data_IF_311926631366
#
_entry.id   IF_311926631366
#
_cell.length_a   1.000
_cell.length_b   1.000
_cell.length_c   1.000
_cell.angle_alpha   90.00
_cell.angle_beta   90.00
_cell.angle_gamma   90.00
#
_symmetry.space_group_name_H-M   'P 1'
#
loop_
_entity.id
_entity.type
_entity.pdbx_description
1 polymer ?
#
# COMPACT_ATOMS: atom_id res chain seq x y z
N UNK A 1 2.77 16.33 15.22
CA UNK A 1 1.18 15.93 15.85
C UNK A 1 -0.25 17.45 15.50
N UNK A 2 0.21 18.11 15.63
CA UNK A 2 -0.99 19.58 15.31
C UNK A 2 -1.58 19.40 13.60
N UNK A 3 -1.04 18.94 13.06
CA UNK A 3 -2.03 18.39 11.82
C UNK A 3 -2.23 17.11 11.52
N UNK A 4 -2.00 16.50 12.79
CA UNK A 4 -2.61 15.04 12.68
C UNK A 4 -1.73 14.02 11.74
N UNK A 5 -0.98 13.89 12.27
CA UNK A 5 0.42 13.44 11.51
C UNK A 5 1.15 12.55 12.09
N UNK A 6 1.51 11.51 12.04
CA UNK A 6 2.60 10.65 12.66
C UNK A 6 3.80 10.36 11.89
N UNK A 7 4.89 10.62 11.97
CA UNK A 7 6.05 10.19 11.43
C UNK A 7 6.68 9.02 11.59
N UNK A 8 6.62 8.02 10.19
CA UNK A 8 7.43 6.71 10.17
C UNK A 8 8.79 7.13 9.78
N UNK A 9 9.59 6.85 10.66
CA UNK A 9 10.93 6.97 9.92
C UNK A 9 11.46 6.13 9.50
N UNK A 10 12.14 5.72 8.50
CA UNK A 10 13.01 4.95 7.99
C UNK A 10 14.35 3.70 8.41
N UNK A 11 14.55 3.09 8.24
CA UNK A 11 15.52 2.36 9.51
C UNK A 11 16.32 1.70 8.25
N UNK A 12 17.47 1.84 7.91
CA UNK A 12 18.39 1.14 7.32
C UNK A 12 19.61 0.65 8.40
N UNK A 13 19.37 -0.87 8.56
CA UNK A 13 20.94 -1.22 9.32
C UNK A 13 21.61 -1.56 8.06
N UNK A 14 22.58 -0.41 7.69
CA UNK A 14 24.66 -0.42 6.76
C UNK A 14 24.48 0.62 7.48
N UNK A 15 25.98 0.88 6.85
CA UNK A 15 26.79 2.07 6.99
C UNK A 15 27.13 2.03 5.83
N UNK A 16 27.56 3.63 5.75
CA UNK A 16 28.75 4.49 4.16
C UNK A 16 30.62 4.04 5.07
N UNK A 17 31.16 3.77 3.67
CA UNK A 17 32.26 3.57 4.41
C UNK A 17 33.43 4.67 5.47
N UNK A 18 32.38 5.88 5.74
CA UNK A 18 32.96 6.51 6.54
C UNK A 18 32.32 7.00 7.82
N UNK A 19 31.01 5.80 7.87
CA UNK A 19 30.55 5.85 9.41
C UNK A 19 31.23 5.11 10.79
N UNK A 20 30.89 6.12 11.51
CA UNK A 20 32.26 6.10 12.86
C UNK A 20 32.15 4.33 13.23
N UNK A 21 30.69 3.56 13.07
CA UNK A 21 31.43 2.07 12.98
C UNK A 21 32.04 1.25 12.44
N UNK A 22 32.36 2.09 11.41
CA UNK A 22 33.21 1.14 10.50
C UNK A 22 34.78 0.84 11.04
N UNK A 23 35.08 2.42 11.74
CA UNK A 23 36.18 2.21 12.61
C UNK A 23 36.37 1.78 13.64
N UNK A 24 35.37 1.84 14.76
CA UNK A 24 35.36 1.70 15.93
C UNK A 24 34.60 0.47 16.41
N UNK A 25 33.93 -0.26 15.25
CA UNK A 25 33.29 -1.97 15.67
C UNK A 25 33.47 -2.73 14.52
N UNK A 26 34.97 -2.95 13.70
CA UNK A 26 35.34 -3.44 12.98
C UNK A 26 35.01 -5.18 12.52
N UNK A 27 34.97 -5.90 14.04
CA UNK A 27 34.44 -6.95 14.07
C UNK A 27 32.31 -7.44 13.77
N UNK A 28 31.82 -5.81 13.95
CA UNK A 28 30.43 -6.25 13.28
C UNK A 28 30.69 -5.82 11.36
N UNK A 29 31.16 -6.55 10.95
CA UNK A 29 31.63 -6.29 9.30
C UNK A 29 32.56 -7.53 8.82
N UNK A 30 32.06 -7.84 7.70
CA UNK A 30 32.82 -9.31 7.21
C UNK A 30 33.78 -8.56 6.46
N UNK A 31 35.37 -8.93 6.96
CA UNK A 31 36.63 -8.15 5.87
C UNK A 31 37.04 -9.72 5.02
N UNK A 32 37.70 -8.57 4.08
CA UNK A 32 37.93 -10.05 3.16
C UNK A 32 39.31 -10.23 3.30
N UNK A 33 39.97 -11.46 2.57
CA UNK A 33 41.38 -11.37 3.14
C UNK A 33 42.63 -10.38 2.88
N UNK A 34 42.08 -9.62 2.22
CA UNK A 34 42.69 -8.48 1.36
C UNK A 34 42.65 -7.11 2.69
N UNK A 35 41.29 -7.30 3.95
CA UNK A 35 41.45 -6.48 4.86
C UNK A 35 39.80 -5.46 4.24
N UNK A 36 39.93 -5.36 3.03
CA UNK A 36 38.81 -4.35 2.51
C UNK A 36 37.21 -5.21 3.33
N UNK A 37 36.15 -4.53 2.83
CA UNK A 37 34.85 -4.48 3.56
C UNK A 37 33.83 -4.70 2.39
N UNK A 38 33.17 -5.71 1.34
CA UNK A 38 32.64 -6.03 0.48
C UNK A 38 31.25 -4.93 0.34
N UNK A 39 31.19 -4.11 -0.29
CA UNK A 39 29.83 -3.28 -0.64
C UNK A 39 28.75 -3.88 -0.36
N UNK A 40 27.58 -3.97 -0.08
CA UNK A 40 26.38 -4.54 -0.43
C UNK A 40 25.89 -4.80 -1.77
N UNK A 41 24.63 -6.17 -1.62
CA UNK A 41 24.23 -6.18 -3.06
C UNK A 41 23.09 -6.51 -2.86
N UNK A 42 21.85 -6.47 -3.80
CA UNK A 42 20.47 -7.32 -3.41
C UNK A 42 20.14 -7.67 -5.16
N UNK A 43 21.41 -8.63 -5.91
CA UNK A 43 21.13 -8.76 -6.70
C UNK A 43 19.60 -8.69 -7.58
N UNK A 44 19.78 -7.86 -9.12
CA UNK A 44 21.29 -7.74 -9.56
C UNK A 44 21.28 -6.30 -9.59
N UNK A 45 21.08 -5.30 -8.04
CA UNK A 45 21.86 -3.97 -7.61
C UNK A 45 23.11 -4.03 -6.86
N UNK A 46 23.58 -3.05 -6.82
CA UNK A 46 24.86 -3.35 -5.82
C UNK A 46 24.87 -1.35 -5.65
N UNK A 47 25.50 -1.85 -4.54
CA UNK A 47 25.40 -0.61 -3.95
C UNK A 47 26.68 0.00 -3.22
N UNK A 48 27.53 0.35 -4.09
CA UNK A 48 29.01 0.51 -3.56
C UNK A 48 29.25 1.38 -2.56
N UNK A 49 28.46 2.27 -2.21
CA UNK A 49 28.49 3.32 -1.37
C UNK A 49 28.41 2.70 0.52
N UNK A 50 28.10 1.66 0.61
CA UNK A 50 27.44 0.92 1.89
C UNK A 50 27.51 -0.55 2.09
N UNK A 51 27.63 -0.68 3.30
CA UNK A 51 28.83 -1.80 3.51
C UNK A 51 27.07 -2.30 4.59
N UNK A 52 27.06 -4.11 4.44
CA UNK A 52 26.65 -4.63 5.54
C UNK A 52 26.97 -5.11 7.26
N UNK A 53 25.99 -5.25 7.87
CA UNK A 53 26.40 -5.19 8.64
C UNK A 53 26.94 -7.08 8.76
N UNK A 54 27.30 -7.83 9.81
CA UNK A 54 27.92 -8.99 10.28
C UNK A 54 27.13 -8.83 11.63
N UNK A 55 25.81 -10.16 11.16
CA UNK A 55 24.89 -10.03 12.76
C UNK A 55 25.71 -11.17 13.07
N UNK A 56 25.85 -12.16 12.44
CA UNK A 56 26.58 -13.37 13.24
C UNK A 56 27.93 -12.75 13.44
N UNK A 57 28.46 -12.11 13.59
CA UNK A 57 29.46 -11.92 14.28
C UNK A 57 30.24 -11.87 15.67
N UNK A 58 31.33 -11.98 15.95
CA UNK A 58 31.84 -12.62 17.18
C UNK A 58 31.61 -11.37 18.14
N UNK A 59 30.79 -10.34 17.76
CA UNK A 59 30.50 -9.26 18.80
C UNK A 59 28.62 -8.91 18.29
N UNK A 60 28.54 -10.07 18.17
CA UNK A 60 26.69 -9.96 17.45
C UNK A 60 25.92 -9.30 18.78
N UNK A 61 25.95 -9.49 19.78
CA UNK A 61 24.81 -9.49 21.28
C UNK A 61 25.13 -7.57 21.39
N UNK A 62 26.05 -7.05 21.52
CA UNK A 62 26.76 -5.45 21.28
C UNK A 62 26.03 -5.23 20.09
N UNK A 63 26.47 -5.38 18.72
CA UNK A 63 25.54 -5.00 17.54
C UNK A 63 23.95 -5.18 17.54
N UNK A 64 23.32 -6.15 18.07
CA UNK A 64 22.10 -6.14 18.33
C UNK A 64 21.09 -5.47 19.27
N UNK A 65 22.20 -5.07 20.68
CA UNK A 65 22.06 -4.33 21.94
C UNK A 65 21.89 -2.74 21.07
N UNK A 66 23.04 -2.51 20.25
CA UNK A 66 23.34 -1.37 19.46
C UNK A 66 22.12 -0.73 18.88
N UNK A 67 21.64 -1.70 17.53
CA UNK A 67 20.65 -1.44 16.46
C UNK A 67 19.54 -1.48 17.24
N UNK A 68 19.15 -2.20 18.68
CA UNK A 68 17.78 -2.09 18.88
C UNK A 68 17.93 -0.58 19.82
N UNK A 69 18.64 -0.39 20.04
CA UNK A 69 19.15 0.74 21.06
C UNK A 69 19.03 1.92 20.56
N UNK A 70 19.05 2.09 18.77
CA UNK A 70 18.75 2.92 17.78
C UNK A 70 17.18 3.12 17.46
N UNK A 71 15.99 2.28 17.29
CA UNK A 71 14.84 2.14 17.85
C UNK A 71 14.17 2.92 19.22
N UNK A 72 14.74 2.34 19.95
CA UNK A 72 14.69 3.27 21.56
C UNK A 72 14.77 4.67 21.77
N UNK A 73 15.52 4.87 20.61
CA UNK A 73 16.55 6.59 20.84
C UNK A 73 15.36 7.31 20.02
N UNK A 74 14.74 7.03 18.85
CA UNK A 74 13.88 7.46 17.78
C UNK A 74 12.40 7.72 19.02
N UNK A 75 12.18 6.43 19.48
CA UNK A 75 10.72 5.88 19.97
C UNK A 75 10.90 7.52 21.82
N UNK A 76 11.74 7.38 22.18
CA UNK A 76 12.01 8.93 23.16
C UNK A 76 11.58 10.05 22.20
N UNK A 77 12.22 9.96 21.24
CA UNK A 77 12.02 11.51 20.06
C UNK A 77 10.69 11.48 19.56
N UNK A 78 9.66 10.20 20.02
CA UNK A 78 8.06 10.14 19.78
C UNK A 78 7.50 9.72 18.56
N UNK A 79 8.73 9.04 17.84
CA UNK A 79 8.59 8.18 16.64
C UNK A 79 7.97 6.76 16.42
N UNK A 80 6.84 6.62 16.48
CA UNK A 80 6.12 5.54 16.81
C UNK A 80 6.18 4.51 15.23
N UNK A 81 6.16 4.41 14.33
CA UNK A 81 6.17 3.34 13.17
C UNK A 81 7.83 3.91 12.31
N UNK A 82 8.25 2.72 12.08
CA UNK A 82 9.46 1.99 11.67
C UNK A 82 8.98 1.73 9.90
N UNK A 83 9.66 2.23 8.86
CA UNK A 83 9.71 1.57 7.64
C UNK A 83 11.43 0.56 7.81
N UNK A 84 11.59 -0.27 7.74
CA UNK A 84 12.44 -1.07 7.99
C UNK A 84 13.12 -1.70 6.24
N UNK A 85 13.78 -0.74 6.07
CA UNK A 85 14.44 -1.13 4.93
C UNK A 85 15.49 -2.66 4.30
N UNK A 86 14.93 -3.24 3.44
CA UNK A 86 15.58 -5.18 3.23
C UNK A 86 15.74 -5.57 3.94
N UNK A 87 14.36 -6.10 5.14
CA UNK A 87 14.67 -6.80 6.47
C UNK A 87 15.05 -8.45 6.22
N UNK A 88 14.99 -8.87 5.13
CA UNK A 88 15.28 -9.84 3.96
C UNK A 88 16.53 -10.56 4.22
N UNK A 89 17.60 -8.92 4.30
CA UNK A 89 18.67 -9.03 4.26
C UNK A 89 19.09 -9.62 5.81
N UNK A 90 18.92 -8.84 7.00
CA UNK A 90 19.30 -9.29 7.92
C UNK A 90 18.94 -10.31 8.99
N UNK A 91 19.15 -10.79 9.64
CA UNK A 91 19.46 -11.84 10.72
C UNK A 91 17.62 -11.99 11.11
N UNK A 92 17.54 -12.73 10.80
CA UNK A 92 15.81 -13.28 11.22
C UNK A 92 15.74 -13.17 12.60
N UNK A 93 16.43 -13.62 13.65
CA UNK A 93 16.30 -13.91 14.97
C UNK A 93 16.44 -12.65 15.55
N UNK A 94 17.38 -11.88 14.42
CA UNK A 94 17.62 -10.13 15.10
C UNK A 94 16.14 -9.42 15.17
N UNK A 95 15.13 -9.69 14.10
CA UNK A 95 14.28 -9.34 14.39
C UNK A 95 13.24 -9.19 15.30
N UNK A 96 12.81 -11.09 15.07
CA UNK A 96 12.23 -12.28 15.91
C UNK A 96 12.30 -11.33 17.24
N UNK A 97 13.98 -11.30 17.95
CA UNK A 97 14.31 -10.73 19.21
C UNK A 97 13.50 -8.73 19.83
N UNK A 98 14.48 -7.98 18.94
CA UNK A 98 14.40 -6.31 18.77
C UNK A 98 13.05 -6.07 18.80
N UNK A 99 11.98 -6.77 17.84
CA UNK A 99 10.84 -5.90 17.51
C UNK A 99 9.66 -6.57 19.04
N UNK A 100 9.75 -8.38 19.34
CA UNK A 100 9.74 -8.59 20.68
C UNK A 100 9.74 -7.89 21.86
N UNK A 101 11.11 -7.58 21.89
CA UNK A 101 11.26 -6.28 23.38
C UNK A 101 10.85 -5.29 22.78
N UNK A 102 10.96 -4.24 21.60
CA UNK A 102 10.75 -3.47 21.90
C UNK A 102 9.21 -3.06 22.01
N UNK A 103 8.31 -4.13 21.18
CA UNK A 103 7.07 -4.30 21.37
C UNK A 103 6.21 -4.68 23.27
N UNK A 104 7.19 -5.04 23.79
CA UNK A 104 6.92 -5.39 25.35
C UNK A 104 7.09 -4.20 25.98
N UNK A 105 7.97 -3.22 25.62
CA UNK A 105 8.11 -1.97 26.25
C UNK A 105 7.41 -0.83 25.50
N UNK A 106 7.10 -0.95 24.45
CA UNK A 106 6.21 0.01 23.30
C UNK A 106 5.37 -0.68 22.67
N UNK A 107 4.22 -1.39 22.83
CA UNK A 107 3.25 -1.81 22.41
C UNK A 107 2.27 -1.03 21.04
N UNK A 108 2.87 0.09 21.03
CA UNK A 108 1.81 0.99 20.48
C UNK A 108 2.89 0.91 18.83
N UNK A 109 4.15 0.79 19.12
CA UNK A 109 5.23 0.55 17.58
C UNK A 109 5.03 -0.22 17.04
N UNK A 110 5.16 0.47 15.49
CA UNK A 110 4.83 -0.26 14.12
C UNK A 110 5.82 -0.14 13.62
N UNK A 111 6.04 -1.57 12.56
CA UNK A 111 6.77 -1.87 11.88
C UNK A 111 6.44 -2.08 10.59
N UNK A 112 6.93 -1.51 9.58
CA UNK A 112 6.67 -1.60 8.07
C UNK A 112 8.13 -2.30 7.17
N UNK A 113 8.02 -3.93 6.67
CA UNK A 113 9.46 -4.73 6.55
C UNK A 113 8.92 -4.02 4.97
N UNK A 114 10.23 -3.92 4.75
CA UNK A 114 9.94 -3.37 3.00
C UNK A 114 11.03 -4.27 2.22
N UNK A 115 9.96 -5.93 2.15
CA UNK A 115 10.33 -7.00 1.85
C UNK A 115 9.70 -7.35 0.13
N UNK A 116 10.80 -6.85 -0.57
CA UNK A 116 10.68 -7.76 -2.18
C UNK A 116 11.25 -8.78 -2.37
N UNK A 117 11.01 -9.80 -1.54
CA UNK A 117 11.72 -11.08 -1.41
C UNK A 117 10.51 -12.57 -2.57
N UNK A 118 11.09 -13.48 -1.60
CA UNK A 118 10.16 -14.46 -1.99
C UNK A 118 8.79 -14.64 -1.11
N UNK A 119 7.90 -15.26 -1.59
CA UNK A 119 6.87 -15.14 -1.01
C UNK A 119 7.04 -15.90 1.03
N UNK A 120 7.97 -17.15 0.87
CA UNK A 120 8.03 -17.55 2.14
C UNK A 120 8.62 -17.14 3.30
N UNK A 121 9.79 -15.81 2.75
CA UNK A 121 10.22 -14.97 2.85
C UNK A 121 9.97 -14.01 4.33
N UNK A 122 8.78 -13.43 2.96
CA UNK A 122 7.65 -12.25 3.52
C UNK A 122 7.37 -12.27 4.49
N UNK A 123 6.87 -13.98 4.44
CA UNK A 123 5.40 -14.43 5.12
C UNK A 123 6.39 -14.42 6.50
N UNK A 124 7.65 -14.86 6.63
CA UNK A 124 8.41 -14.96 7.92
C UNK A 124 8.36 -13.94 8.51
N UNK A 125 8.51 -13.21 8.05
CA UNK A 125 8.98 -11.28 8.59
C UNK A 125 7.92 -11.31 9.13
N UNK A 126 5.94 -11.39 8.51
CA UNK A 126 5.37 -10.92 8.97
C UNK A 126 5.13 -11.60 10.10
N UNK A 127 5.29 -13.01 10.24
CA UNK A 127 4.90 -14.12 11.64
C UNK A 127 6.24 -13.46 13.14
N UNK A 128 7.63 -12.81 12.18
CA UNK A 128 8.43 -12.68 13.32
C UNK A 128 8.37 -11.39 13.86
N UNK A 129 7.03 -10.61 13.87
CA UNK A 129 6.77 -9.37 14.39
C UNK A 129 6.27 -8.32 13.81
N UNK A 130 6.56 -8.28 12.46
CA UNK A 130 6.73 -6.96 11.87
C UNK A 130 4.79 -6.61 11.62
N UNK A 131 4.59 -5.48 11.73
CA UNK A 131 3.36 -5.09 11.99
C UNK A 131 2.32 -5.05 10.58
N UNK A 132 3.38 -4.39 9.44
CA UNK A 132 2.78 -4.71 8.31
C UNK A 132 3.74 -4.60 7.18
N UNK A 133 3.36 -5.12 5.76
CA UNK A 133 4.21 -5.67 4.77
C UNK A 133 4.28 -5.15 3.28
N UNK A 134 5.23 -4.44 2.75
CA UNK A 134 5.46 -4.45 1.48
C UNK A 134 4.97 -5.63 0.57
N UNK A 135 4.27 -5.79 -0.49
CA UNK A 135 3.64 -6.54 -1.58
C UNK A 135 3.96 -6.62 -2.74
N UNK A 136 3.57 -7.50 -3.40
CA UNK A 136 3.61 -7.60 -4.93
C UNK A 136 2.58 -6.46 -5.76
N UNK A 137 2.13 -5.53 -4.97
CA UNK A 137 0.81 -4.64 -5.24
C UNK A 137 1.57 -4.20 -6.84
N UNK A 138 2.72 -2.98 -6.73
CA UNK A 138 2.72 -2.41 -7.86
C UNK A 138 2.77 -3.32 -9.25
N UNK A 139 3.12 -5.26 -9.11
CA UNK A 139 3.15 -5.83 -10.36
C UNK A 139 2.08 -6.86 -10.34
N UNK A 140 0.64 -6.05 -10.04
CA UNK A 140 -0.40 -7.04 -9.99
C UNK A 140 -1.40 -5.74 -10.97
N UNK A 141 -1.18 -5.67 -12.00
CA UNK A 141 -1.99 -5.13 -12.82
C UNK A 141 -3.21 -5.51 -13.36
N UNK A 142 -3.35 -7.28 -13.65
CA UNK A 142 -4.67 -7.35 -14.08
C UNK A 142 -5.58 -7.63 -13.79
N UNK A 143 -7.08 -8.04 -14.33
CA UNK A 143 -8.03 -8.13 -13.00
C UNK A 143 -7.51 -9.72 -12.23
N UNK A 144 -7.20 -10.49 -13.05
CA UNK A 144 -6.68 -11.50 -12.90
C UNK A 144 -5.82 -11.99 -11.88
N UNK A 145 -5.01 -10.86 -12.07
CA UNK A 145 -3.62 -10.69 -11.29
C UNK A 145 -3.84 -10.20 -9.74
N UNK A 146 -4.91 -9.01 -10.04
CA UNK A 146 -5.44 -8.09 -9.03
C UNK A 146 -6.83 -9.37 -7.69
N UNK A 147 -7.27 -10.03 -8.27
CA UNK A 147 -8.39 -10.57 -7.69
C UNK A 147 -7.25 -12.07 -7.42
N UNK A 148 -6.63 -12.72 -7.98
CA UNK A 148 -5.71 -13.72 -7.09
C UNK A 148 -4.54 -13.40 -6.03
N UNK A 149 -4.16 -11.94 -6.22
CA UNK A 149 -3.13 -11.80 -4.85
C UNK A 149 -3.90 -11.25 -4.23
N UNK A 150 -4.89 -10.50 -3.95
CA UNK A 150 -5.68 -9.84 -2.37
C UNK A 150 -6.44 -11.16 -2.47
N UNK A 151 -7.25 -12.02 -2.90
CA UNK A 151 -7.91 -13.05 -2.46
C UNK A 151 -7.05 -13.84 -1.35
N UNK A 152 -5.79 -13.85 -1.80
CA UNK A 152 -4.43 -15.02 -1.02
C UNK A 152 -4.38 -13.56 -0.18
N UNK A 153 -4.11 -13.07 0.01
CA UNK A 153 -3.90 -12.15 1.23
C UNK A 153 -4.82 -12.14 2.46
N UNK A 154 -6.47 -11.98 2.02
CA UNK A 154 -7.18 -11.38 2.94
C UNK A 154 -8.00 -12.81 3.16
N UNK A 155 -8.32 -13.86 1.93
CA UNK A 155 -8.81 -15.07 2.23
C UNK A 155 -8.45 -16.42 2.91
N UNK A 156 -7.29 -16.46 2.60
CA UNK A 156 -6.12 -17.22 2.80
C UNK A 156 -5.41 -17.10 4.69
N UNK A 157 -4.84 -18.08 5.36
CA UNK A 157 -3.81 -18.28 6.20
C UNK A 157 -3.36 -16.93 6.54
N UNK A 158 -2.62 -15.48 5.43
CA UNK A 158 -2.26 -14.95 5.70
C UNK A 158 -2.44 -13.58 6.11
N UNK A 159 -4.05 -13.86 6.48
CA UNK A 159 -4.40 -12.72 7.22
C UNK A 159 -4.33 -12.69 8.47
N UNK A 160 -4.07 -13.24 9.22
CA UNK A 160 -3.82 -13.95 10.95
C UNK A 160 -2.55 -13.21 10.92
N UNK A 161 -1.41 -13.22 9.94
CA UNK A 161 -0.53 -11.86 10.33
C UNK A 161 -0.13 -11.63 9.60
N UNK A 162 -0.25 -11.44 8.58
CA UNK A 162 0.28 -10.55 7.50
C UNK A 162 -1.03 -9.07 7.51
N UNK A 163 -0.84 -8.47 7.24
CA UNK A 163 -1.56 -7.11 6.96
C UNK A 163 -0.73 -5.66 6.09
N UNK A 164 -0.87 -6.21 4.70
CA UNK A 164 -0.51 -5.52 3.34
C UNK A 164 -0.66 -3.66 3.38
N UNK A 165 0.57 -3.46 3.37
CA UNK A 165 0.76 -1.85 3.05
C UNK A 165 0.89 -1.62 1.43
N UNK A 166 -0.29 -1.12 0.66
CA UNK A 166 -0.15 -1.57 -0.71
C UNK A 166 0.01 0.11 -1.21
N UNK A 167 1.62 -0.10 -1.85
CA UNK A 167 2.02 1.15 -2.38
C UNK A 167 1.96 1.11 -3.84
N UNK A 168 1.69 1.79 -4.83
CA UNK A 168 1.44 1.66 -6.50
C UNK A 168 3.08 1.99 -6.92
N UNK A 169 3.85 3.19 -6.01
CA UNK A 169 5.21 2.89 -6.58
C UNK A 169 5.60 3.64 -5.39
N UNK A 170 7.14 3.81 -5.41
CA UNK A 170 8.23 3.93 -4.05
C UNK A 170 9.85 4.44 -5.38
N UNK A 171 10.36 5.22 -4.53
CA UNK A 171 11.39 6.10 -4.90
C UNK A 171 12.19 5.04 -5.39
N UNK A 172 12.14 3.40 -5.62
CA UNK A 172 12.74 2.31 -6.71
C UNK A 172 11.75 1.34 -7.75
N UNK A 173 10.36 1.80 -7.45
CA UNK A 173 9.38 1.34 -8.46
C UNK A 173 9.13 1.78 -9.13
N UNK A 174 8.98 2.29 -10.56
CA UNK A 174 7.93 3.09 -11.58
C UNK A 174 7.24 2.02 -12.06
N UNK A 175 6.67 1.48 -12.05
CA UNK A 175 6.10 0.63 -13.60
C UNK A 175 5.91 0.59 -14.75
N UNK A 176 5.93 -0.56 -15.19
CA UNK A 176 5.46 0.08 -16.65
C UNK A 176 4.44 0.76 -16.55
N UNK A 177 3.19 -0.18 -16.05
CA UNK A 177 1.81 0.61 -16.18
C UNK A 177 1.70 2.05 -15.51
N UNK A 178 2.52 2.51 -15.03
CA UNK A 178 2.22 3.94 -14.39
C UNK A 178 3.51 4.81 -15.71
N UNK A 179 4.82 4.29 -16.64
CA UNK A 179 5.35 4.61 -17.64
C UNK A 179 4.35 4.78 -18.42
N UNK A 180 3.53 4.00 -19.32
CA UNK A 180 2.81 3.89 -20.42
C UNK A 180 1.36 4.85 -20.33
N UNK A 181 0.65 4.49 -19.00
CA UNK A 181 -0.48 4.82 -18.97
C UNK A 181 -1.10 5.48 -18.98
N UNK A 182 0.09 6.57 -18.89
CA UNK A 182 -0.26 8.57 -17.94
C UNK A 182 -1.27 8.77 -16.98
N UNK A 183 -1.45 10.03 -16.98
CA UNK A 183 -2.45 10.34 -15.85
C UNK A 183 -3.68 9.50 -15.35
N UNK A 184 -4.17 9.07 -16.55
CA UNK A 184 -5.50 7.62 -16.04
C UNK A 184 -4.51 6.55 -14.96
N UNK A 185 -3.56 5.76 -15.33
CA UNK A 185 -2.79 4.92 -14.57
C UNK A 185 -2.59 5.16 -13.61
N UNK A 186 -1.75 6.63 -12.64
CA UNK A 186 -1.88 6.93 -11.42
C UNK A 186 -3.01 6.82 -10.94
N UNK A 187 -4.60 7.74 -11.40
CA UNK A 187 -5.54 7.79 -10.84
C UNK A 187 -6.19 6.08 -10.62
N UNK A 188 -5.85 5.52 -11.60
CA UNK A 188 -6.46 3.84 -11.20
C UNK A 188 -5.45 3.13 -10.09
N UNK A 189 -4.52 3.27 -10.37
CA UNK A 189 -3.54 2.71 -9.24
C UNK A 189 -3.72 3.28 -8.11
N UNK A 190 -4.18 4.41 -7.81
CA UNK A 190 -4.34 5.30 -6.17
C UNK A 190 -5.68 4.60 -5.98
N UNK A 191 -6.66 4.60 -7.00
CA UNK A 191 -8.18 3.73 -6.21
C UNK A 191 -7.70 2.91 -5.86
N UNK A 192 -6.97 1.74 -6.82
CA UNK A 192 -7.16 0.75 -6.00
C UNK A 192 -6.16 0.13 -4.85
N UNK A 193 -5.21 1.01 -4.76
CA UNK A 193 -4.43 1.00 -3.45
C UNK A 193 -5.32 1.20 -2.38
N UNK A 194 -6.15 2.23 -2.11
CA UNK A 194 -6.97 2.92 -1.44
C UNK A 194 -7.71 2.12 -1.26
N UNK A 195 -8.42 1.73 -2.03
CA UNK A 195 -9.71 0.96 -1.64
C UNK A 195 -9.85 -0.65 -1.70
N UNK A 196 -8.51 -1.34 -2.04
CA UNK A 196 -8.19 -2.73 -1.86
C UNK A 196 -7.46 -2.68 -0.38
N UNK A 197 -6.63 -2.10 -0.20
CA UNK A 197 -6.28 -1.83 1.51
C UNK A 197 -6.80 -1.14 2.06
N UNK A 198 -6.64 -1.55 3.27
CA UNK A 198 -6.83 -0.67 4.79
C UNK A 198 -5.45 0.14 5.16
N UNK A 199 -4.52 -0.33 4.87
CA UNK A 199 -3.15 0.47 4.78
C UNK A 199 -2.98 0.57 3.09
N UNK A 200 -2.11 2.12 2.98
CA UNK A 200 -1.81 2.36 1.49
C UNK A 200 -0.81 2.84 1.59
N UNK A 201 -0.02 3.65 0.65
CA UNK A 201 1.11 5.14 0.86
C UNK A 201 1.60 4.91 -0.87
N UNK A 202 2.28 6.26 -0.40
CA UNK A 202 2.57 6.92 -2.13
C UNK A 202 3.74 7.50 -2.29
N UNK A 203 4.72 7.94 -2.61
CA UNK A 203 6.02 8.13 -2.88
C UNK A 203 5.52 9.51 -3.59
N UNK A 204 5.41 10.58 -3.04
CA UNK A 204 5.15 11.92 -3.30
C UNK A 204 5.97 13.02 -3.44
N UNK A 205 5.97 14.01 -3.76
CA UNK A 205 5.27 14.95 -5.16
C UNK A 205 5.15 13.84 -6.31
N UNK A 206 6.47 12.84 -6.44
CA UNK A 206 6.35 11.99 -8.16
C UNK A 206 4.85 11.55 -8.34
N UNK A 207 4.36 10.91 -7.78
CA UNK A 207 2.85 10.41 -7.50
C UNK A 207 1.80 11.26 -8.23
N UNK A 208 1.41 12.35 -7.32
CA UNK A 208 0.72 13.01 -7.75
C UNK A 208 0.63 13.82 -8.71
N UNK A 209 2.04 14.26 -9.38
CA UNK A 209 1.88 15.00 -10.69
C UNK A 209 2.75 14.34 -11.19
N UNK A 210 2.25 12.63 -11.52
CA UNK A 210 2.55 11.85 -12.61
C UNK A 210 3.63 11.40 -12.89
N UNK A 211 4.47 11.67 -12.20
CA UNK A 211 6.32 11.72 -12.88
C UNK A 211 6.66 10.17 -13.29
N UNK A 212 6.21 9.99 -14.50
CA UNK A 212 6.32 8.43 -15.18
C UNK A 212 7.87 8.69 -16.44
N UNK A 213 9.15 9.23 -16.20
CA UNK A 213 9.64 8.76 -17.02
C UNK A 213 10.74 7.77 -16.55
N UNK A 214 10.86 6.58 -16.63
CA UNK A 214 12.04 5.91 -16.59
C UNK A 214 13.34 6.40 -16.95
N UNK A 215 14.37 5.77 -15.70
CA UNK A 215 15.97 5.99 -16.25
C UNK A 215 16.22 5.58 -18.16
N UNK A 216 15.97 4.45 -18.14
CA UNK A 216 15.88 4.02 -19.45
C UNK A 216 14.67 2.92 -19.71
N UNK A 217 14.56 2.47 -20.92
CA UNK A 217 13.65 1.51 -21.16
C UNK A 217 13.44 0.01 -20.65
N UNK A 218 12.65 -0.30 -20.04
CA UNK A 218 12.40 -1.56 -19.10
C UNK A 218 13.36 -0.96 -17.96
N UNK A 219 13.56 -0.17 -17.53
CA UNK A 219 14.11 0.01 -15.94
C UNK A 219 12.64 0.56 -15.52
N UNK A 220 12.61 0.39 -14.20
CA UNK A 220 11.97 0.82 -13.16
C UNK A 220 12.69 1.65 -11.89
N UNK A 221 13.72 2.09 -12.56
CA UNK A 221 13.73 3.19 -11.74
C UNK A 221 13.67 4.46 -12.26
N UNK A 222 13.07 5.78 -11.80
CA UNK A 222 12.63 6.91 -11.92
C UNK A 222 14.11 7.88 -12.36
N UNK A 223 13.81 8.56 -13.86
CA UNK A 223 14.80 8.93 -14.86
C UNK A 223 15.14 10.24 -13.15
N UNK A 224 16.56 10.58 -13.44
CA UNK A 224 16.79 11.75 -12.81
C UNK A 224 15.90 11.56 -11.25
N UNK A 225 16.44 10.40 -10.61
CA UNK A 225 15.75 10.23 -8.88
C UNK A 225 16.44 11.18 -8.22
N UNK A 226 15.47 11.56 -7.45
CA UNK A 226 15.56 12.12 -6.19
C UNK A 226 16.58 11.41 -4.95
N UNK A 227 16.66 9.73 -5.02
CA UNK A 227 17.91 9.68 -4.29
C UNK A 227 18.65 9.85 -4.43
N UNK A 228 19.47 10.19 -5.79
CA UNK A 228 21.14 11.08 -5.76
C UNK A 228 20.77 12.68 -6.14
N UNK A 229 19.81 13.03 -6.10
CA UNK A 229 19.80 14.61 -6.22
C UNK A 229 18.69 15.29 -5.84
N UNK A 230 18.24 16.62 -5.11
CA UNK A 230 17.56 17.19 -5.38
C UNK A 230 16.32 17.74 -6.04
N UNK A 231 15.15 17.74 -5.90
CA UNK A 231 14.34 17.92 -6.88
C UNK A 231 13.65 19.04 -6.02
N UNK A 232 12.80 19.82 -6.78
CA UNK A 232 12.31 20.69 -6.51
C UNK A 232 10.57 20.81 -7.75
N UNK A 233 9.86 20.72 -6.75
CA UNK A 233 8.37 20.67 -7.15
C UNK A 233 7.37 21.69 -7.47
N UNK A 234 6.57 21.37 -8.57
CA UNK A 234 5.38 22.73 -8.65
C UNK A 234 3.85 21.92 -7.97
N UNK A 235 3.87 22.30 -6.68
CA UNK A 235 3.02 21.38 -6.20
C UNK A 235 1.36 21.92 -6.25
N UNK A 236 1.26 23.06 -6.89
CA UNK A 236 0.06 24.11 -7.34
C UNK A 236 -0.70 23.41 -8.67
N UNK A 237 0.38 22.71 -9.27
CA UNK A 237 -0.09 22.57 -10.87
C UNK A 237 -1.11 21.64 -10.42
N UNK A 238 -2.58 22.43 -11.81
CA UNK A 238 -3.80 22.23 -11.99
C UNK A 238 -4.07 20.97 -12.49
N UNK A 239 -3.69 20.21 -13.07
CA UNK A 239 -3.73 18.63 -13.17
C UNK A 239 -3.43 17.67 -12.50
N UNK A 240 -2.64 18.06 -11.14
CA UNK A 240 -2.17 17.31 -10.15
C UNK A 240 -3.17 16.41 -9.55
N UNK A 241 -2.66 15.33 -8.98
CA UNK A 241 -4.04 14.30 -8.30
C UNK A 241 -4.02 15.04 -7.04
N UNK A 242 -3.67 15.65 -6.70
CA UNK A 242 -4.09 15.61 -4.64
C UNK A 242 -5.28 15.82 -4.21
N UNK A 243 -6.62 16.70 -5.42
CA UNK A 243 -7.63 16.50 -5.20
C UNK A 243 -8.08 15.46 -5.12
N UNK A 244 -8.03 14.51 -6.13
CA UNK A 244 -8.72 13.17 -6.22
C UNK A 244 -7.62 12.68 -5.01
N UNK A 245 -6.75 12.99 -4.77
CA UNK A 245 -6.25 11.55 -3.79
C UNK A 245 -7.05 11.95 -1.94
N UNK A 246 -7.12 13.64 -2.16
CA UNK A 246 -7.88 14.26 -0.54
C UNK A 246 -9.21 13.60 -0.70
N UNK A 247 -10.51 13.88 -1.85
CA UNK A 247 -11.57 12.92 -2.20
C UNK A 247 -11.44 11.40 -1.74
N UNK A 248 -10.62 10.63 -2.00
CA UNK A 248 -10.46 8.98 -1.59
C UNK A 248 -10.25 9.18 -0.32
N UNK A 249 -8.94 9.85 -0.14
CA UNK A 249 -9.04 9.56 1.80
C UNK A 249 -9.68 10.63 2.69
N UNK A 250 -10.57 11.00 2.21
CA UNK A 250 -12.06 11.75 2.99
C UNK A 250 -12.69 10.52 2.68
N UNK A 251 -13.34 10.00 1.31
CA UNK A 251 -13.93 8.47 1.66
C UNK A 251 -13.60 7.63 2.75
N UNK A 252 -12.19 7.24 2.75
CA UNK A 252 -11.76 5.82 3.36
C UNK A 252 -11.82 6.31 4.79
N UNK A 253 -11.84 8.15 5.40
CA UNK A 253 -12.12 8.17 6.97
C UNK A 253 -13.65 7.84 7.34
N UNK A 254 -14.45 8.66 6.09
CA UNK A 254 -15.72 8.36 6.45
C UNK A 254 -16.81 6.97 6.39
N UNK A 255 -15.86 5.99 5.91
CA UNK A 255 -16.51 4.68 5.73
C UNK A 255 -15.71 3.80 6.02
N UNK A 256 -15.91 2.98 7.60
CA UNK A 256 -15.69 2.32 8.34
C UNK A 256 -15.21 0.73 7.13
N UNK A 257 -15.87 0.60 6.55
CA UNK A 257 -15.79 -0.83 5.46
C UNK A 257 -14.20 -0.84 5.12
N UNK A 258 -13.77 0.51 4.28
CA UNK A 258 -12.33 0.51 4.13
C UNK A 258 -11.59 0.80 4.50
N UNK A 259 -11.96 0.38 6.15
CA UNK A 259 -10.95 0.52 7.04
C UNK A 259 -10.41 -0.82 7.59
N UNK A 260 -10.45 -1.90 6.96
CA UNK A 260 -10.33 -3.22 7.40
C UNK A 260 -10.06 -3.90 6.02
N UNK A 261 -9.32 -5.11 6.04
CA UNK A 261 -9.11 -5.92 4.67
C UNK A 261 -10.20 -7.07 4.77
N UNK A 262 -10.68 -7.77 5.57
CA UNK A 262 -11.22 -9.00 5.56
C UNK A 262 -12.65 -9.63 5.42
N UNK A 263 -13.08 -8.16 4.82
CA UNK A 263 -14.68 -8.54 4.18
C UNK A 263 -14.40 -8.31 2.78
N UNK A 264 -13.09 -7.84 2.08
CA UNK A 264 -13.26 -7.95 0.37
C UNK A 264 -13.69 -9.17 -0.19
N UNK A 265 -14.67 -8.90 -0.96
CA UNK A 265 -15.24 -9.92 -1.73
C UNK A 265 -15.20 -9.55 -3.26
N UNK A 266 -14.47 -10.05 -4.51
CA UNK A 266 -14.70 -9.66 -5.76
C UNK A 266 -15.93 -9.99 -6.39
N UNK A 267 -16.32 -9.18 -7.53
CA UNK A 267 -17.67 -9.98 -8.25
C UNK A 267 -17.46 -9.75 -9.51
N UNK A 268 -18.66 -10.54 -10.52
CA UNK A 268 -18.08 -10.77 -11.47
C UNK A 268 -18.79 -9.57 -12.87
N UNK A 269 -17.69 -9.58 -13.39
CA UNK A 269 -18.25 -8.13 -14.59
C UNK A 269 -17.64 -8.50 -16.25
N UNK A 270 -19.14 -8.89 -16.86
CA UNK A 270 -18.54 -9.39 -18.41
C UNK A 270 -17.76 -8.32 -19.04
N UNK A 271 -16.48 -8.02 -18.39
CA UNK A 271 -15.13 -7.20 -19.07
C UNK A 271 -14.01 -7.45 -18.23
N UNK A 272 -13.40 -8.16 -19.00
CA UNK A 272 -11.78 -8.69 -18.44
C UNK A 272 -10.55 -6.86 -18.13
N UNK A 273 -11.57 -6.06 -18.65
CA UNK A 273 -10.60 -4.27 -18.51
C UNK A 273 -11.38 -3.53 -17.04
N UNK A 274 -12.05 -4.49 -16.77
CA UNK A 274 -13.42 -4.00 -16.08
C UNK A 274 -12.80 -5.01 -14.63
N UNK A 275 -13.01 -4.19 -13.13
CA UNK A 275 -12.64 -5.04 -11.61
C UNK A 275 -13.69 -4.36 -11.07
N UNK A 276 -14.84 -5.46 -9.79
CA UNK A 276 -15.72 -4.96 -8.99
C UNK A 276 -15.02 -5.82 -8.11
N UNK A 277 -15.59 -5.38 -6.61
CA UNK A 277 -15.43 -5.73 -5.76
C UNK A 277 -15.82 -4.85 -4.64
N UNK A 278 -16.49 -5.38 -3.40
CA UNK A 278 -17.12 -5.26 -2.19
C UNK A 278 -16.07 -5.00 -0.78
N UNK A 279 -16.17 -4.15 -0.10
CA UNK A 279 -15.58 -4.28 1.23
C UNK A 279 -17.01 -3.35 2.25
N UNK A 280 -17.54 -4.33 3.38
CA UNK A 280 -18.25 -3.93 4.33
C UNK A 280 -18.03 -4.31 5.59
N UNK A 281 -19.00 -3.13 6.59
CA UNK A 281 -18.69 -3.26 7.76
C UNK A 281 -19.86 -4.74 8.51
N UNK A 282 -19.44 -5.73 9.28
CA UNK A 282 -19.78 -7.04 9.94
C UNK A 282 -21.35 -7.17 9.80
N UNK A 283 -21.82 -5.75 10.23
CA UNK A 283 -23.51 -5.27 10.45
C UNK A 283 -24.08 -4.85 9.15
N UNK A 284 -23.47 -4.82 7.92
CA UNK A 284 -23.62 -3.99 6.49
C UNK A 284 -24.27 -3.05 6.91
N UNK A 285 -24.10 -2.36 7.81
CA UNK A 285 -24.37 -0.77 7.93
C UNK A 285 -23.72 0.22 6.92
N UNK A 286 -22.46 -0.26 6.28
CA UNK A 286 -21.79 0.54 5.46
C UNK A 286 -21.25 -0.45 4.51
N UNK A 287 -21.46 -0.29 3.28
CA UNK A 287 -21.20 -1.28 2.04
C UNK A 287 -20.74 -0.11 1.36
N UNK A 288 -19.37 -0.68 0.51
CA UNK A 288 -18.64 0.03 -0.46
C UNK A 288 -18.78 -0.98 -1.43
N UNK A 289 -18.70 -0.24 -2.67
CA UNK A 289 -18.66 -1.28 -3.99
C UNK A 289 -17.95 -0.64 -4.87
N UNK A 290 -16.93 -0.83 -5.17
CA UNK A 290 -15.69 -0.37 -5.78
C UNK A 290 -15.82 -1.20 -7.58
N UNK A 291 -16.01 -0.05 -8.49
CA UNK A 291 -15.25 -0.37 -10.02
C UNK A 291 -14.18 0.33 -10.49
N UNK A 292 -13.53 -0.35 -11.30
CA UNK A 292 -12.66 0.42 -11.72
C UNK A 292 -12.06 -0.17 -13.17
N UNK A 293 -11.72 1.10 -13.91
CA UNK A 293 -11.33 0.54 -15.44
C UNK A 293 -10.09 0.16 -15.21
N UNK A 294 -9.26 -0.72 -15.20
CA UNK A 294 -8.12 -0.90 -15.50
C UNK A 294 -7.53 -0.59 -17.00
N UNK A 295 -8.30 -0.56 -18.30
CA UNK A 295 -7.40 0.20 -19.12
C UNK A 295 -7.15 1.75 -19.35
N UNK A 296 -6.33 2.18 -18.73
CA UNK A 296 -6.01 4.05 -18.81
C UNK A 296 -5.88 4.38 -19.98
N UNK A 297 -6.49 3.60 -21.20
CA UNK A 297 -6.99 4.82 -22.49
C UNK A 297 -8.00 4.57 -22.84
N UNK A 298 -8.87 3.65 -23.28
CA UNK A 298 -9.80 3.63 -23.81
C UNK A 298 -11.15 3.43 -22.24
N UNK A 299 -12.62 3.94 -22.96
CA UNK A 299 -13.61 3.69 -21.95
C UNK A 299 -14.37 2.27 -22.03
N UNK A 300 -14.42 1.69 -21.02
CA UNK A 300 -15.06 0.25 -20.67
C UNK A 300 -15.87 0.02 -20.41
N UNK A 301 -17.06 -0.86 -20.86
CA UNK A 301 -18.85 -1.21 -19.88
C UNK A 301 -18.46 -2.34 -19.90
N UNK A 302 -19.73 -2.58 -19.03
CA UNK A 302 -20.28 -4.26 -18.60
C UNK A 302 -20.97 -4.19 -17.62
N UNK A 303 -21.73 -5.37 -17.72
CA UNK A 303 -22.61 -5.94 -16.92
C UNK A 303 -22.33 -6.62 -15.49
N UNK A 304 -22.12 -5.78 -14.24
CA UNK A 304 -21.87 -6.32 -13.44
C UNK A 304 -23.01 -7.62 -12.60
N UNK A 305 -22.85 -8.37 -12.22
CA UNK A 305 -23.48 -8.94 -11.49
C UNK A 305 -22.95 -8.90 -9.70
N UNK A 306 -24.27 -8.78 -9.02
CA UNK A 306 -23.83 -8.51 -7.76
C UNK A 306 -24.72 -9.45 -6.64
N UNK A 307 -24.18 -10.17 -5.33
CA UNK A 307 -24.72 -10.95 -4.57
C UNK A 307 -25.19 -10.13 -3.65
N UNK A 308 -26.62 -10.09 -3.78
CA UNK A 308 -27.46 -9.31 -2.96
C UNK A 308 -27.64 -9.83 -1.78
N UNK A 309 -28.12 -10.86 -1.74
CA UNK A 309 -28.18 -12.06 -0.75
C UNK A 309 -26.80 -11.58 0.70
N UNK A 310 -25.54 -11.67 -0.05
CA UNK A 310 -24.32 -11.64 0.35
C UNK A 310 -24.42 -10.10 1.04
N UNK A 311 -24.59 -9.34 0.56
CA UNK A 311 -24.86 -7.31 0.45
C UNK A 311 -26.03 -7.38 1.50
N UNK A 312 -27.15 -8.43 2.14
CA UNK A 312 -28.18 -7.82 2.79
C UNK A 312 -29.03 -7.03 2.21
N UNK A 313 -29.35 -7.50 0.87
CA UNK A 313 -30.29 -6.63 -0.52
C UNK A 313 -31.29 -7.48 -0.42
N UNK A 314 -32.50 -6.97 -0.68
CA UNK A 314 -33.20 -7.59 -1.30
C UNK A 314 -33.86 -7.57 -2.82
N UNK A 315 -33.73 -8.81 -3.34
CA UNK A 315 -33.36 -8.92 -4.62
C UNK A 315 -35.11 -8.34 -5.76
N UNK A 316 -36.25 -8.45 -4.63
CA UNK A 316 -37.29 -7.76 -5.21
C UNK A 316 -37.74 -5.93 -5.18
N UNK A 317 -36.68 -5.33 -4.43
CA UNK A 317 -36.61 -4.23 -3.89
C UNK A 317 -35.56 -3.54 -4.66
N UNK A 318 -35.50 -2.16 -5.37
CA UNK A 318 -34.69 -1.11 -5.87
C UNK A 318 -33.18 -0.70 -4.51
N UNK A 319 -32.42 -0.20 -4.66
CA UNK A 319 -31.70 -0.10 -3.65
C UNK A 319 -30.97 1.20 -4.14
N UNK A 320 -30.31 2.33 -3.54
CA UNK A 320 -29.67 3.40 -4.06
C UNK A 320 -28.56 3.41 -3.75
N UNK A 321 -27.86 3.96 -4.98
CA UNK A 321 -25.89 3.60 -5.18
C UNK A 321 -26.05 4.99 -5.16
N UNK A 322 -24.78 5.39 -4.29
CA UNK A 322 -24.56 6.72 -4.39
C UNK A 322 -22.76 6.51 -5.12
N UNK A 323 -22.50 7.43 -5.85
CA UNK A 323 -20.69 7.50 -6.17
C UNK A 323 -20.64 8.46 -5.04
N UNK A 324 -19.38 8.20 -4.83
CA UNK A 324 -19.08 9.15 -3.42
C UNK A 324 -17.93 9.73 -3.88
N UNK A 325 -17.24 9.90 -6.08
CA UNK A 325 -16.37 10.33 -6.36
C UNK A 325 -17.01 11.68 -6.84
N UNK A 326 -18.51 11.25 -7.77
CA UNK A 326 -19.34 12.64 -8.29
C UNK A 326 -19.89 12.98 -8.11
N UNK A 327 -20.80 12.39 -6.59
CA UNK A 327 -21.89 12.59 -5.69
C UNK A 327 -23.04 12.20 -6.66
N UNK A 328 -23.05 11.17 -7.97
CA UNK A 328 -24.12 11.17 -8.55
C UNK A 328 -25.08 10.17 -7.79
N UNK A 329 -26.17 9.60 -7.47
CA UNK A 329 -26.88 9.18 -7.68
C UNK A 329 -27.84 7.83 -8.29
N UNK A 330 -27.80 6.70 -7.91
CA UNK A 330 -28.43 5.74 -9.08
C UNK A 330 -29.33 4.87 -8.03
N UNK A 331 -30.50 4.52 -8.83
CA UNK A 331 -31.20 3.60 -8.32
C UNK A 331 -31.32 2.59 -9.01
N UNK A 332 -30.37 1.08 -8.22
CA UNK A 332 -30.47 0.05 -9.17
C UNK A 332 -31.82 -1.32 -8.65
N UNK A 333 -31.93 -1.96 -9.39
CA UNK A 333 -32.72 -3.32 -9.46
C UNK A 333 -32.28 -4.35 -9.74
N UNK A 334 -32.38 -5.21 -9.09
CA UNK A 334 -32.06 -6.56 -9.07
C UNK A 334 -30.44 -6.80 -9.25
N UNK A 335 -29.92 -8.12 -9.31
CA UNK A 335 -28.36 -8.45 -9.07
C UNK A 335 -27.45 -7.88 -10.29
N UNK A 336 -28.11 -7.48 -11.79
CA UNK A 336 -27.52 -7.33 -12.84
C UNK A 336 -27.95 -5.94 -13.37
N UNK A 337 -27.06 -5.02 -13.60
CA UNK A 337 -26.75 -3.76 -14.01
C UNK A 337 -25.40 -3.17 -14.63
N UNK A 338 -25.93 -2.39 -15.67
CA UNK A 338 -24.87 -1.89 -16.18
C UNK A 338 -23.70 -0.87 -16.04
N UNK A 339 -22.64 -0.80 -16.29
CA UNK A 339 -21.79 0.40 -15.92
C UNK A 339 -20.51 1.16 -17.41
N UNK A 340 -20.08 2.35 -17.07
CA UNK A 340 -19.37 2.55 -18.36
C UNK A 340 -18.33 3.73 -16.83
N UNK A 341 -17.16 3.27 -17.62
CA UNK A 341 -15.94 4.29 -16.86
C UNK A 341 -15.15 4.27 -18.57
N UNK A 342 -15.13 5.96 -18.46
CA UNK A 342 -13.95 6.73 -19.30
C UNK A 342 -12.61 7.16 -18.23
N UNK A 343 -11.87 6.83 -18.85
CA UNK A 343 -10.20 7.05 -17.87
C UNK A 343 -10.16 8.27 -17.77
N UNK A 344 -10.30 9.01 -19.38
CA UNK A 344 -9.83 10.43 -19.40
C UNK A 344 -11.18 11.34 -18.20
N UNK A 345 -12.07 11.20 -17.89
CA UNK A 345 -12.88 11.64 -17.13
C UNK A 345 -12.70 11.09 -15.32
N UNK A 346 -12.99 9.81 -14.92
CA UNK A 346 -12.85 9.07 -13.82
C UNK A 346 -13.04 7.61 -14.44
N UNK A 347 -11.35 7.02 -13.45
CA UNK A 347 -11.48 5.64 -14.39
C UNK A 347 -11.83 4.66 -12.89
N UNK A 348 -13.06 5.16 -12.06
CA UNK A 348 -13.52 4.44 -10.65
C UNK A 348 -14.70 5.03 -10.50
N UNK A 349 -15.45 4.27 -10.06
CA UNK A 349 -16.48 4.42 -9.24
C UNK A 349 -16.33 3.79 -7.86
N UNK A 350 -16.85 4.51 -6.54
CA UNK A 350 -16.65 4.35 -5.06
C UNK A 350 -18.13 4.47 -4.82
N UNK A 351 -18.90 3.41 -4.74
CA UNK A 351 -20.17 3.55 -4.32
C UNK A 351 -20.53 2.93 -3.08
N UNK A 352 -21.25 3.84 -1.98
CA UNK A 352 -21.46 3.80 -1.03
C UNK A 352 -23.18 2.88 -1.39
N UNK A 353 -23.62 1.85 -1.27
CA UNK A 353 -25.05 1.29 -1.05
C UNK A 353 -25.51 1.52 0.34
N UNK A 354 -27.21 1.56 -0.52
CA UNK A 354 -27.94 2.08 0.98
C UNK A 354 -29.11 1.01 0.74
N UNK A 355 -29.65 0.62 1.73
CA UNK A 355 -30.62 -0.72 1.57
C UNK A 355 -32.03 -0.09 1.48
N UNK A 356 -32.91 1.26 1.53
CA UNK A 356 -33.34 1.40 1.46
C UNK A 356 -33.57 3.39 1.11
N UNK A 357 -34.40 3.59 -0.39
CA UNK A 357 -34.30 4.69 -0.75
C UNK A 357 -35.78 5.27 0.10
N UNK A 358 -34.69 6.35 0.61
CA UNK A 358 -35.29 7.25 1.52
C UNK A 358 -36.59 7.73 0.50
N UNK A 359 -37.97 7.82 1.11
CA UNK A 359 -39.09 8.09 -0.08
C UNK A 359 -39.26 9.53 1.19
N UNK A 360 -40.22 10.43 0.70
CA UNK A 360 -40.64 11.08 1.37
C UNK A 360 -41.97 10.72 2.12
N UNK A 361 -42.10 9.46 2.01
CA UNK A 361 -43.03 9.15 3.70
C UNK A 361 -41.78 8.61 4.81
N UNK A 362 -40.91 8.81 5.29
CA UNK A 362 -40.19 8.27 5.68
C UNK A 362 -39.46 9.86 6.73
N UNK A 363 -40.49 11.41 6.22
CA UNK A 363 -40.13 12.44 7.45
C UNK A 363 -41.12 12.09 8.35
N UNK A 364 -40.51 11.77 9.30
CA UNK A 364 -41.25 11.85 10.71
C UNK A 364 -41.96 13.68 10.74
N UNK A 365 -43.09 13.83 10.56
CA UNK A 365 -43.48 15.06 10.75
C UNK A 365 -43.62 15.39 12.30
N UNK A 366 -42.91 16.26 12.43
CA UNK A 366 -42.69 16.60 13.98
C UNK A 366 -44.17 17.58 13.82
N UNK A 367 -45.40 16.98 14.28
CA UNK A 367 -46.53 17.97 14.83
C UNK A 367 -46.19 18.66 15.83
#
# INVERSE_FOLDING_TARGET
REHKLEIAMDIAFQCSPDHPYVAEHSAWFKHRPDGSVQYAENPPKKYEDIYPFDFESTDWQNLWTELEGVFRFWIEQGVRVFRVDNPHTKSFNFWEWAIGRIKHDHPESLFLAEAFTRPKVLRYLAKAGFSQSYNYFPWRNTKQEITQYLTQLTQSAEREYLRPNLWPNTPDILTEYLQYGGRSAFMIRFALAATLGASYGIYGPAFELFENAPREPGSEEYLDSEKYQIRHWELHRHDSLKDYIARINRIRRENPALQHDWTLQFHDVDNDALICYSKSTDDLTNIILVMVNLDPHHTQSGWLNIPLDVLGLDADHSFQVHDLLSNARYIWNGPRNYVELDPQIVPAHIFRLRKRVRSERDFDYYM
#
